data_IF_808262321157
#
_entry.id   IF_808262321157
#
_cell.length_a   1.000
_cell.length_b   1.000
_cell.length_c   1.000
_cell.angle_alpha   90.00
_cell.angle_beta   90.00
_cell.angle_gamma   90.00
#
_symmetry.space_group_name_H-M   'P 1'
#
loop_
_entity.id
_entity.type
_entity.pdbx_description
1 polymer ?
#
# COMPACT_ATOMS: atom_id res chain seq x y z
N UNK A 1 -19.44 2.62 -4.13
CA UNK A 1 -18.99 1.78 -2.84
C UNK A 1 -17.93 0.82 -3.82
N UNK A 2 -16.61 0.23 -3.53
CA UNK A 2 -16.31 -1.03 -3.72
C UNK A 2 -16.54 -2.27 -3.99
N UNK A 3 -17.02 -2.82 -5.20
CA UNK A 3 -17.79 -4.08 -5.29
C UNK A 3 -17.37 -5.22 -4.16
N UNK A 4 -18.59 -5.21 -3.66
CA UNK A 4 -18.37 -6.66 -2.48
C UNK A 4 -17.09 -7.86 -3.01
N UNK A 5 -17.10 -8.01 -3.95
CA UNK A 5 -16.52 -9.17 -4.68
C UNK A 5 -14.88 -8.88 -5.12
N UNK A 6 -13.92 -8.56 -4.56
CA UNK A 6 -12.86 -8.66 -5.05
C UNK A 6 -12.54 -9.91 -4.65
N UNK A 7 -12.23 -11.21 -5.89
CA UNK A 7 -11.33 -12.23 -5.74
C UNK A 7 -9.57 -12.33 -5.25
N UNK A 8 -9.22 -10.69 -5.22
CA UNK A 8 -7.80 -11.01 -4.84
C UNK A 8 -7.45 -10.81 -3.42
N UNK A 9 -6.75 -12.03 -3.23
CA UNK A 9 -6.45 -12.11 -1.40
C UNK A 9 -5.23 -11.39 -1.80
N UNK A 10 -4.44 -11.42 -0.53
CA UNK A 10 -2.98 -10.83 -0.11
C UNK A 10 -2.08 -11.64 -0.91
N UNK A 11 -2.36 -13.05 -1.43
CA UNK A 11 -1.38 -14.06 -1.77
C UNK A 11 -1.49 -13.99 -3.43
N UNK A 12 -2.21 -13.30 -3.92
CA UNK A 12 -2.20 -12.87 -5.33
C UNK A 12 -1.28 -11.43 -5.68
N UNK A 13 -1.46 -10.49 -4.30
CA UNK A 13 -0.77 -9.40 -4.54
C UNK A 13 0.31 -9.67 -4.10
N UNK A 14 1.23 -10.51 -2.88
CA UNK A 14 2.45 -10.92 -2.99
C UNK A 14 3.35 -11.77 -3.78
N UNK A 15 2.52 -12.70 -4.67
CA UNK A 15 2.77 -13.23 -6.06
C UNK A 15 3.15 -12.45 -6.89
N UNK A 16 2.47 -11.51 -7.13
CA UNK A 16 2.53 -10.72 -7.75
C UNK A 16 3.90 -9.43 -7.46
N UNK A 17 4.06 -9.14 -6.24
CA UNK A 17 5.14 -8.66 -6.29
C UNK A 17 6.41 -9.38 -6.04
N UNK A 18 6.10 -10.36 -5.54
CA UNK A 18 7.82 -11.55 -5.94
C UNK A 18 8.16 -11.54 -7.56
N UNK A 19 6.90 -11.93 -8.28
CA UNK A 19 7.40 -11.65 -9.65
C UNK A 19 7.91 -10.60 -10.21
N UNK A 20 7.12 -9.10 -9.32
CA UNK A 20 8.07 -8.30 -10.31
C UNK A 20 9.27 -7.84 -9.78
N UNK A 21 9.84 -7.97 -8.00
CA UNK A 21 10.83 -8.51 -7.88
C UNK A 21 12.21 -8.91 -8.94
N UNK A 22 11.82 -10.11 -9.11
CA UNK A 22 12.34 -11.65 -9.99
C UNK A 22 12.93 -10.84 -11.18
N UNK A 23 11.48 -9.64 -11.79
CA UNK A 23 11.64 -8.94 -13.34
C UNK A 23 12.88 -7.84 -12.88
N UNK A 24 13.13 -6.71 -11.69
CA UNK A 24 14.05 -6.15 -11.24
C UNK A 24 15.18 -6.61 -11.06
N UNK A 25 15.70 -8.24 -10.38
CA UNK A 25 16.77 -8.92 -10.27
C UNK A 25 16.77 -8.95 -8.78
N UNK A 26 15.82 -8.79 -8.16
CA UNK A 26 15.93 -8.84 -6.69
C UNK A 26 15.57 -10.23 -6.27
N UNK A 27 16.75 -10.61 -6.00
CA UNK A 27 16.58 -12.03 -5.23
C UNK A 27 16.50 -12.32 -3.53
N UNK A 28 15.41 -12.30 -3.15
CA UNK A 28 15.08 -12.98 -1.57
C UNK A 28 14.88 -13.70 -1.78
N UNK A 29 15.86 -15.01 -0.98
CA UNK A 29 15.45 -16.25 -0.46
C UNK A 29 14.46 -16.35 0.57
N UNK A 30 12.97 -17.14 -0.02
CA UNK A 30 12.31 -16.71 1.07
C UNK A 30 12.21 -17.93 2.24
N UNK A 31 12.09 -17.30 3.84
CA UNK A 31 12.88 -18.34 4.86
C UNK A 31 11.70 -19.38 4.52
N UNK A 32 10.59 -19.24 3.79
CA UNK A 32 9.36 -20.46 3.89
C UNK A 32 10.08 -21.46 3.18
N UNK A 33 11.12 -21.78 2.28
CA UNK A 33 12.10 -23.02 1.48
C UNK A 33 13.24 -23.00 1.91
N UNK A 34 13.87 -22.74 3.47
CA UNK A 34 14.81 -22.94 4.13
C UNK A 34 14.58 -23.75 5.09
N UNK A 35 13.70 -25.39 5.00
CA UNK A 35 13.48 -26.72 5.92
C UNK A 35 14.41 -27.20 6.20
N UNK A 36 15.46 -26.47 6.87
CA UNK A 36 16.72 -26.77 7.59
C UNK A 36 16.85 -26.10 8.86
N UNK A 37 16.85 -26.39 9.78
CA UNK A 37 17.44 -26.14 11.40
C UNK A 37 18.61 -25.17 11.35
N UNK A 38 17.82 -23.92 11.42
CA UNK A 38 18.64 -22.89 12.21
C UNK A 38 18.39 -22.46 13.77
N UNK A 39 19.42 -22.96 14.79
CA UNK A 39 19.37 -22.92 15.76
C UNK A 39 18.20 -21.44 16.39
N UNK A 40 18.36 -21.50 17.27
CA UNK A 40 17.43 -20.02 17.91
C UNK A 40 18.56 -19.28 18.13
N UNK A 41 19.77 -19.69 18.45
CA UNK A 41 20.48 -18.40 17.90
C UNK A 41 20.88 -17.77 16.70
N UNK A 42 21.26 -18.46 16.04
CA UNK A 42 21.02 -17.87 14.34
C UNK A 42 19.98 -16.59 14.19
N UNK A 43 18.69 -17.00 14.40
CA UNK A 43 17.50 -16.01 14.34
C UNK A 43 18.00 -14.93 15.44
N UNK A 44 18.89 -14.58 15.71
CA UNK A 44 19.03 -13.58 16.23
C UNK A 44 21.04 -12.49 15.95
N UNK A 45 20.21 -11.34 15.16
CA UNK A 45 20.55 -10.55 14.55
C UNK A 45 20.33 -11.05 12.88
N UNK A 46 19.91 -11.05 12.26
CA UNK A 46 19.06 -10.62 11.37
C UNK A 46 18.44 -8.68 11.56
N UNK A 47 19.89 -8.41 10.54
CA UNK A 47 19.92 -6.79 11.14
C UNK A 47 18.24 -6.13 10.56
N UNK A 48 17.85 -6.00 11.54
CA UNK A 48 16.50 -5.10 11.45
C UNK A 48 16.58 -3.80 11.41
N UNK A 49 15.57 -3.36 10.24
CA UNK A 49 15.99 -1.85 10.08
C UNK A 49 14.59 -1.70 9.37
N UNK A 50 14.35 0.06 9.74
CA UNK A 50 13.33 0.49 9.69
C UNK A 50 13.24 1.50 8.22
N UNK A 51 12.44 1.73 7.13
CA UNK A 51 12.65 2.47 6.48
C UNK A 51 11.90 3.73 6.26
N UNK A 52 11.88 4.83 6.13
CA UNK A 52 11.85 6.05 6.14
C UNK A 52 11.48 6.41 4.70
N UNK A 53 10.57 7.14 4.21
CA UNK A 53 10.31 7.51 2.84
C UNK A 53 10.41 8.93 3.04
N UNK A 54 11.52 9.94 2.40
CA UNK A 54 11.72 10.99 2.55
C UNK A 54 11.31 11.92 1.05
N UNK A 55 10.62 12.82 0.96
CA UNK A 55 10.36 13.79 -0.06
C UNK A 55 11.22 15.65 0.31
N UNK A 56 11.64 15.58 -1.00
CA UNK A 56 12.14 16.97 -0.96
C UNK A 56 11.21 17.79 -2.00
N UNK A 57 9.92 17.53 -2.50
CA UNK A 57 8.92 19.12 -2.83
C UNK A 57 7.73 19.30 -2.56
N UNK A 58 6.74 17.93 -1.57
CA UNK A 58 5.77 18.19 -1.34
C UNK A 58 5.33 17.39 0.02
N UNK A 59 4.48 17.42 0.47
CA UNK A 59 4.53 16.63 2.39
C UNK A 59 5.51 16.41 2.97
N UNK A 60 6.54 17.27 3.26
CA UNK A 60 7.99 16.92 4.08
C UNK A 60 7.43 17.14 5.53
N UNK A 61 8.38 15.56 5.65
CA UNK A 61 8.34 15.92 7.68
C UNK A 61 9.36 17.20 8.21
N UNK A 62 9.13 17.75 8.30
CA UNK A 62 9.77 19.30 8.70
C UNK A 62 10.72 18.64 9.75
N UNK A 63 10.55 17.76 10.96
CA UNK A 63 12.25 17.59 11.46
C UNK A 63 11.88 15.38 11.60
N UNK A 64 12.38 15.68 10.36
CA UNK A 64 12.92 13.84 9.71
C UNK A 64 13.79 13.45 10.57
N UNK A 65 14.90 14.25 10.72
CA UNK A 65 16.34 13.58 11.83
C UNK A 65 15.55 13.28 12.86
N UNK A 66 14.95 13.88 13.60
CA UNK A 66 14.34 13.47 14.67
C UNK A 66 13.65 12.84 14.86
N UNK A 67 13.23 12.73 13.93
CA UNK A 67 12.07 11.02 13.60
C UNK A 67 12.74 9.84 13.74
N UNK A 68 13.73 9.71 12.35
CA UNK A 68 14.61 8.82 12.74
C UNK A 68 15.17 8.27 13.79
N UNK A 69 16.11 9.55 14.37
CA UNK A 69 16.88 8.97 16.02
C UNK A 69 15.84 8.76 16.76
N UNK A 70 14.58 9.29 16.80
CA UNK A 70 14.08 8.88 18.30
C UNK A 70 13.16 6.98 17.51
N UNK A 71 12.91 6.72 16.35
CA UNK A 71 12.65 5.16 15.71
C UNK A 71 13.62 4.42 16.00
N UNK A 72 14.77 4.97 15.24
CA UNK A 72 15.83 4.17 15.98
C UNK A 72 15.95 3.65 17.25
N UNK A 73 16.18 4.60 18.12
CA UNK A 73 16.17 4.32 19.84
C UNK A 73 15.15 3.72 20.58
N UNK A 74 13.87 3.94 19.88
CA UNK A 74 12.63 3.07 20.76
C UNK A 74 12.42 1.76 19.84
N UNK A 75 12.78 1.20 18.97
CA UNK A 75 12.99 0.08 18.23
C UNK A 75 14.36 -0.36 18.23
N UNK A 76 15.45 0.22 18.61
CA UNK A 76 16.53 -0.50 18.77
C UNK A 76 16.80 -1.02 17.54
N UNK A 77 16.25 -0.40 16.15
CA UNK A 77 16.83 -0.89 14.88
C UNK A 77 17.64 0.31 13.86
N UNK A 78 18.11 -0.11 13.26
CA UNK A 78 18.61 0.82 11.88
C UNK A 78 17.75 1.83 10.97
N UNK A 79 17.78 2.06 11.08
CA UNK A 79 16.65 3.55 10.47
C UNK A 79 17.70 4.08 8.52
N UNK A 80 16.80 3.55 7.69
CA UNK A 80 17.14 3.72 6.17
C UNK A 80 16.21 4.68 5.97
N UNK A 81 16.77 6.26 4.94
CA UNK A 81 16.07 6.50 4.65
C UNK A 81 15.99 6.69 2.86
N UNK A 82 14.44 6.87 2.12
CA UNK A 82 14.18 6.25 0.63
C UNK A 82 13.91 7.53 0.31
N UNK A 83 14.33 7.78 -0.91
CA UNK A 83 13.52 9.02 -2.01
C UNK A 83 13.18 8.92 -3.13
N UNK A 84 11.96 9.01 -3.67
CA UNK A 84 11.86 8.16 -5.45
C UNK A 84 12.48 9.46 -6.15
N UNK A 85 12.94 10.76 -5.66
CA UNK A 85 13.40 11.60 -6.44
C UNK A 85 15.09 11.58 -6.66
N UNK A 86 15.48 10.97 -5.57
CA UNK A 86 16.86 10.40 -5.79
C UNK A 86 16.94 9.16 -6.23
N UNK A 87 16.65 7.97 -5.70
CA UNK A 87 16.85 6.66 -5.92
C UNK A 87 16.04 6.16 -7.02
N UNK A 88 16.46 5.47 -7.44
CA UNK A 88 15.87 4.17 -8.45
C UNK A 88 14.52 3.37 -7.87
N UNK A 89 13.53 3.16 -8.61
CA UNK A 89 12.58 2.15 -8.24
C UNK A 89 12.93 0.93 -7.36
N UNK A 90 13.67 0.39 -8.33
CA UNK A 90 14.17 -1.12 -8.25
C UNK A 90 15.09 -0.83 -6.82
N UNK A 91 15.90 0.18 -6.52
CA UNK A 91 17.17 0.23 -5.43
C UNK A 91 16.47 0.43 -4.28
N UNK A 92 14.99 1.35 -4.16
CA UNK A 92 13.68 1.25 -3.06
C UNK A 92 13.33 -0.24 -2.53
N UNK A 93 12.59 -0.76 -3.62
CA UNK A 93 12.26 -2.22 -3.40
C UNK A 93 13.17 -3.09 -2.86
N UNK A 94 14.93 -2.86 -3.40
CA UNK A 94 15.45 -3.63 -2.54
C UNK A 94 15.46 -3.67 -1.62
N UNK A 95 15.78 -2.50 -0.59
CA UNK A 95 15.82 -2.23 0.43
C UNK A 95 14.11 -2.19 1.13
N UNK A 96 12.87 -2.17 0.43
CA UNK A 96 11.69 -2.61 1.68
C UNK A 96 11.71 -3.84 1.47
N UNK A 97 12.14 -4.30 0.37
CA UNK A 97 11.64 -5.65 0.42
C UNK A 97 12.54 -6.41 2.13
N UNK A 98 13.17 -5.76 2.76
CA UNK A 98 13.94 -6.16 3.61
C UNK A 98 13.25 -5.64 5.13
N UNK A 99 12.51 -4.84 4.87
CA UNK A 99 12.20 -3.78 6.33
C UNK A 99 11.70 -4.23 7.14
N UNK A 100 11.36 -4.64 8.68
CA UNK A 100 10.31 -4.59 9.35
C UNK A 100 9.59 -3.35 9.42
N UNK A 101 9.53 -2.39 9.26
CA UNK A 101 8.81 -1.23 9.29
C UNK A 101 9.04 -0.42 7.87
N UNK A 102 8.02 0.34 7.15
CA UNK A 102 8.10 1.37 6.44
C UNK A 102 7.09 2.85 7.28
N UNK A 103 7.66 3.76 7.12
CA UNK A 103 7.18 4.84 7.49
C UNK A 103 7.41 5.80 6.49
N UNK A 104 5.83 6.48 6.28
CA UNK A 104 5.88 7.40 5.17
C UNK A 104 4.66 8.26 5.54
N UNK A 105 4.66 9.79 5.02
CA UNK A 105 3.72 10.58 4.80
C UNK A 105 2.35 10.03 3.91
N UNK A 106 1.46 10.00 3.77
CA UNK A 106 0.33 9.38 3.09
C UNK A 106 0.89 9.81 1.55
N UNK A 107 0.70 8.99 0.61
CA UNK A 107 0.51 9.38 -0.76
C UNK A 107 1.37 8.08 -1.48
N UNK A 108 1.27 8.21 -2.77
CA UNK A 108 1.34 7.39 -4.29
C UNK A 108 2.72 6.40 -3.67
N UNK A 109 3.65 6.59 -3.16
CA UNK A 109 4.56 5.57 -3.03
C UNK A 109 4.54 5.01 -1.50
N UNK A 110 3.51 4.74 -0.75
CA UNK A 110 2.65 3.74 -0.04
C UNK A 110 2.62 2.53 -0.68
N UNK A 111 2.36 3.02 -1.94
CA UNK A 111 2.08 1.15 -2.68
C UNK A 111 3.55 0.27 -2.59
N UNK A 112 4.68 0.87 -2.51
CA UNK A 112 5.79 -0.10 -1.97
C UNK A 112 5.42 -0.82 -0.76
N UNK A 113 4.32 -0.51 0.24
CA UNK A 113 4.53 -1.56 0.69
C UNK A 113 3.89 -2.87 0.61
N UNK A 114 3.60 -3.12 -0.56
CA UNK A 114 3.58 -4.42 -1.55
C UNK A 114 4.59 -4.97 -1.33
N UNK A 115 5.81 -4.68 -1.14
CA UNK A 115 6.88 -5.37 -1.21
C UNK A 115 7.25 -6.07 0.62
N UNK A 116 6.72 -5.18 1.37
CA UNK A 116 7.20 -5.76 3.01
C UNK A 116 7.14 -7.18 2.92
N UNK A 117 8.09 -7.85 3.49
CA UNK A 117 7.89 -9.11 4.14
C UNK A 117 6.44 -9.13 5.06
N UNK A 118 6.47 -10.33 5.28
CA UNK A 118 4.96 -11.08 6.03
C UNK A 118 5.16 -10.53 7.63
N UNK A 119 4.57 -10.10 8.47
CA UNK A 119 4.75 -9.58 9.74
C UNK A 119 5.27 -8.23 9.74
N UNK A 120 5.84 -7.41 8.97
CA UNK A 120 6.19 -6.17 8.53
C UNK A 120 5.43 -4.62 8.99
N UNK A 121 5.89 -3.84 9.63
CA UNK A 121 4.17 -2.42 9.27
C UNK A 121 4.84 -1.79 8.80
N UNK A 122 3.42 -1.00 8.16
CA UNK A 122 3.24 0.11 7.56
C UNK A 122 2.72 1.52 8.70
N UNK A 123 3.50 2.35 8.90
CA UNK A 123 3.04 3.46 9.51
C UNK A 123 2.71 4.58 8.55
N UNK A 124 1.19 5.36 7.93
CA UNK A 124 0.94 5.80 7.66
C UNK A 124 0.29 7.56 8.33
N UNK A 125 1.52 8.27 7.63
CA UNK A 125 1.51 9.75 8.74
C UNK A 125 0.76 10.56 7.49
N UNK A 126 -0.35 11.40 8.34
CA UNK A 126 -1.35 12.23 7.84
C UNK A 126 -1.48 13.58 7.96
N UNK A 127 -1.09 14.65 6.92
CA UNK A 127 -1.41 15.96 7.40
C UNK A 127 -2.45 16.42 8.42
N UNK A 128 -2.39 17.55 8.96
CA UNK A 128 -3.44 18.45 9.58
C UNK A 128 -4.73 18.37 8.73
N UNK A 129 -5.89 18.06 9.33
CA UNK A 129 -7.43 17.99 8.75
C UNK A 129 -7.77 16.68 7.70
N UNK A 130 -6.57 15.82 7.55
CA UNK A 130 -6.91 14.59 6.96
C UNK A 130 -7.21 13.30 7.65
N UNK A 131 -8.52 13.18 7.36
CA UNK A 131 -9.10 11.69 8.37
C UNK A 131 -8.52 10.17 7.72
N UNK A 132 -7.42 9.70 8.39
CA UNK A 132 -7.23 8.47 8.08
C UNK A 132 -8.38 7.18 7.74
N UNK A 133 -9.54 7.02 8.37
CA UNK A 133 -10.61 6.53 8.28
C UNK A 133 -11.04 6.99 6.30
N UNK A 134 -10.81 8.19 6.03
CA UNK A 134 -11.47 8.16 4.43
C UNK A 134 -10.72 7.78 3.30
N UNK A 135 -9.59 8.01 3.58
CA UNK A 135 -7.95 7.16 3.03
C UNK A 135 -7.45 6.24 2.96
N UNK A 136 -8.11 5.27 2.51
CA UNK A 136 -7.97 4.02 3.04
C UNK A 136 -6.77 2.84 1.99
N UNK A 137 -6.93 3.51 0.89
CA UNK A 137 -6.45 2.33 -0.16
C UNK A 137 -5.19 1.49 0.55
N UNK A 138 -4.09 2.07 1.84
CA UNK A 138 -2.91 1.22 1.86
C UNK A 138 -3.30 0.30 3.57
N UNK A 139 -4.23 1.02 4.00
CA UNK A 139 -5.59 0.24 5.09
C UNK A 139 -5.85 -1.12 4.18
N UNK A 140 -6.31 -0.97 3.02
CA UNK A 140 -7.29 -2.24 2.59
C UNK A 140 -6.06 -2.84 2.07
N UNK A 141 -4.96 -2.14 1.55
CA UNK A 141 -4.04 -3.21 1.15
C UNK A 141 -3.63 -4.40 2.09
N UNK A 142 -2.95 -3.63 3.07
CA UNK A 142 -2.39 -4.58 4.21
C UNK A 142 -3.23 -5.04 5.00
N UNK A 143 -4.39 -4.78 5.34
CA UNK A 143 -5.67 -5.80 5.49
C UNK A 143 -6.47 -6.95 5.01
N UNK A 144 -5.91 -7.04 3.35
CA UNK A 144 -5.84 -8.09 2.66
C UNK A 144 -5.83 -9.74 3.21
N UNK A 145 -6.69 -10.59 3.25
CA UNK A 145 -6.27 -11.54 3.58
C UNK A 145 -5.10 -12.44 3.05
N UNK A 146 -3.85 -12.68 3.94
CA UNK A 146 -2.77 -13.25 3.11
C UNK A 146 -1.41 -12.12 3.15
N UNK A 147 -2.05 -10.82 3.37
CA UNK A 147 -1.16 -10.02 3.30
C UNK A 147 -0.30 -9.79 4.40
N UNK A 148 -0.61 -10.24 5.39
CA UNK A 148 -0.31 -10.07 6.78
C UNK A 148 0.73 -8.91 6.87
N UNK A 149 0.64 -8.19 6.83
CA UNK A 149 1.18 -6.90 7.24
C UNK A 149 0.34 -6.22 8.83
N UNK A 150 1.27 -5.08 9.46
CA UNK A 150 0.75 -4.15 10.19
C UNK A 150 0.17 -2.96 9.82
N UNK A 151 -1.27 -2.53 9.73
CA UNK A 151 -0.51 -1.29 9.47
C UNK A 151 -1.20 -0.22 10.98
N UNK A 152 -0.59 1.12 10.82
CA UNK A 152 -1.02 2.27 11.75
C UNK A 152 -0.62 3.33 10.91
N UNK A 153 -1.94 4.07 11.77
CA UNK A 153 -2.00 5.38 10.89
C UNK A 153 -2.00 6.39 12.03
N UNK A 154 -1.49 7.31 11.93
CA UNK A 154 -1.12 8.66 12.73
C UNK A 154 -1.51 9.48 12.16
N UNK A 155 -2.21 10.46 12.36
CA UNK A 155 -2.86 11.79 12.16
C UNK A 155 -2.43 13.43 12.49
N UNK A 156 -2.11 14.14 11.97
CA UNK A 156 -1.26 15.26 13.20
C UNK A 156 -2.70 16.15 13.33
N UNK A 157 -3.03 16.38 14.53
CA UNK A 157 -3.82 16.93 15.20
C UNK A 157 -4.04 18.44 15.70
N UNK A 158 -2.69 19.08 15.70
CA UNK A 158 -2.36 20.37 16.03
C UNK A 158 -1.63 20.95 14.33
N UNK A 159 -2.58 22.48 14.80
CA UNK A 159 -2.54 22.97 13.81
C UNK A 159 -1.52 23.90 13.07
N UNK A 160 -0.58 24.21 14.20
CA UNK A 160 0.81 24.87 14.51
C UNK A 160 1.91 23.89 14.53
N UNK A 161 2.07 22.88 14.15
CA UNK A 161 2.10 21.93 13.38
C UNK A 161 2.37 21.44 11.70
N UNK A 162 1.54 22.56 11.17
CA UNK A 162 1.53 22.18 10.02
C UNK A 162 1.88 24.03 9.24
N UNK A 163 2.61 23.49 8.09
CA UNK A 163 2.75 24.32 7.00
C UNK A 163 2.08 24.12 5.72
N UNK A 164 1.58 25.14 5.85
CA UNK A 164 0.87 25.50 4.05
C UNK A 164 1.68 26.26 2.98
N UNK A 165 1.21 26.42 1.40
CA UNK A 165 1.41 26.54 0.79
C UNK A 165 0.56 26.91 -0.31
N UNK A 166 0.05 28.20 0.02
CA UNK A 166 -1.34 28.73 -0.64
C UNK A 166 -1.15 29.49 -2.11
N UNK A 167 0.14 29.82 -2.16
CA UNK A 167 1.00 30.24 -3.77
C UNK A 167 1.29 29.43 -4.73
N UNK A 168 1.26 27.67 -4.07
CA UNK A 168 1.57 27.17 -5.43
C UNK A 168 0.60 26.47 -6.52
N UNK A 169 0.96 26.01 -7.23
CA UNK A 169 0.05 25.71 -8.72
C UNK A 169 -1.33 25.08 -7.78
N UNK A 170 -2.39 25.13 -8.35
CA UNK A 170 -3.57 24.79 -7.60
C UNK A 170 -3.74 22.75 -7.58
N UNK A 171 -2.47 22.30 -8.12
CA UNK A 171 -2.80 20.89 -8.31
C UNK A 171 -1.40 20.50 -7.47
N UNK A 172 -0.88 21.23 -6.44
CA UNK A 172 -0.29 20.71 -5.13
C UNK A 172 -0.69 21.93 -4.42
N UNK A 173 -1.90 22.04 -4.10
CA UNK A 173 -2.58 22.80 -2.88
C UNK A 173 -2.41 24.03 -2.48
N UNK A 174 -2.42 24.61 -3.78
CA UNK A 174 -2.55 26.17 -4.00
C UNK A 174 -3.90 26.77 -3.90
N UNK A 175 -3.93 27.98 -3.54
CA UNK A 175 -5.84 28.52 -3.13
C UNK A 175 -5.78 29.84 -3.79
N UNK A 176 -4.65 30.26 -3.65
CA UNK A 176 -4.55 31.71 -4.77
C UNK A 176 -5.62 32.19 -5.58
N UNK A 177 -5.49 31.33 -6.22
CA UNK A 177 -6.67 31.19 -7.81
C UNK A 177 -7.97 31.36 -7.48
N UNK A 178 -8.10 30.93 -5.77
CA UNK A 178 -10.18 31.05 -5.43
C UNK A 178 -10.65 32.44 -5.28
N UNK A 179 -11.74 32.38 -5.42
CA UNK A 179 -12.20 33.28 -4.55
C UNK A 179 -12.08 33.62 -3.64
N UNK A 180 -12.48 34.62 -2.84
CA UNK A 180 -12.00 35.28 -0.95
C UNK A 180 -12.83 34.21 -0.12
N UNK A 181 -13.95 34.42 -0.55
CA UNK A 181 -14.86 33.45 0.71
C UNK A 181 -14.67 32.15 0.50
N UNK A 182 -14.07 31.25 -0.50
CA UNK A 182 -13.57 29.68 -0.78
C UNK A 182 -12.42 29.73 0.13
N UNK A 183 -11.51 30.77 -0.09
CA UNK A 183 -9.83 30.66 0.42
C UNK A 183 -10.21 30.76 2.23
N UNK A 184 -11.38 31.64 2.63
CA UNK A 184 -11.38 31.69 4.00
C UNK A 184 -11.99 30.26 4.41
N UNK A 185 -13.45 29.44 4.14
CA UNK A 185 -13.50 29.09 4.22
C UNK A 185 -13.00 27.72 4.16
N UNK A 186 -12.01 27.23 3.50
CA UNK A 186 -10.72 26.00 3.37
C UNK A 186 -9.82 26.34 4.57
N UNK A 187 -9.61 27.22 4.88
CA UNK A 187 -8.60 28.39 5.43
C UNK A 187 -9.10 27.27 7.59
N UNK A 188 -10.61 27.94 7.55
CA UNK A 188 -11.22 27.63 8.88
C UNK A 188 -11.10 26.31 8.91
N UNK A 189 -11.56 25.27 7.82
CA UNK A 189 -11.76 24.02 8.01
C UNK A 189 -10.66 23.33 9.09
N UNK A 190 -11.66 22.21 9.78
CA UNK A 190 -10.57 21.28 10.44
C UNK A 190 -10.84 19.73 10.11
N UNK A 191 -11.75 19.11 9.36
CA UNK A 191 -11.76 17.76 8.44
C UNK A 191 -11.89 18.23 7.34
N UNK A 192 -11.25 17.40 6.31
CA UNK A 192 -12.16 17.34 4.73
C UNK A 192 -13.15 16.66 4.75
N UNK A 193 -14.09 17.30 4.16
CA UNK A 193 -15.29 16.03 3.91
C UNK A 193 -14.89 15.20 2.70
N UNK A 194 -16.08 14.16 3.06
CA UNK A 194 -16.24 13.50 1.79
C UNK A 194 -16.39 14.14 0.31
N UNK A 195 -15.42 14.11 -0.31
CA UNK A 195 -15.43 14.33 -2.09
C UNK A 195 -15.49 13.33 -2.87
N UNK A 196 -15.52 13.53 -3.94
CA UNK A 196 -14.93 13.01 -5.17
C UNK A 196 -13.38 13.23 -5.66
N UNK A 197 -12.92 12.47 -5.90
CA UNK A 197 -11.40 12.62 -5.99
C UNK A 197 -10.51 13.61 -7.29
N UNK A 198 -9.56 14.41 -6.71
CA UNK A 198 -8.72 14.40 -7.38
C UNK A 198 -8.58 15.94 -7.66
N UNK A 199 -9.55 17.15 -7.48
CA UNK A 199 -9.74 17.91 -8.10
C UNK A 199 -10.39 19.37 -7.03
N UNK A 200 -10.84 18.86 -5.59
CA UNK A 200 -11.51 19.08 -4.68
C UNK A 200 -10.23 20.03 -3.97
N UNK A 201 -10.52 21.30 -3.94
CA UNK A 201 -9.34 22.45 -3.13
C UNK A 201 -8.76 22.39 -2.05
N UNK A 202 -9.77 21.63 -1.20
CA UNK A 202 -9.71 21.99 0.31
C UNK A 202 -8.93 20.60 0.19
N UNK A 203 -9.50 19.43 -0.10
CA UNK A 203 -8.64 18.32 -0.27
C UNK A 203 -6.88 18.34 -0.79
N UNK A 204 -7.00 19.38 -1.52
CA UNK A 204 -5.19 19.56 -2.03
C UNK A 204 -4.93 20.44 -1.49
N UNK A 205 -5.14 21.63 -0.58
CA UNK A 205 -4.75 21.97 0.31
C UNK A 205 -4.22 21.51 1.56
N UNK A 206 -5.18 20.50 1.98
CA UNK A 206 -4.92 19.58 3.05
C UNK A 206 -4.13 19.02 3.10
N UNK A 207 -4.08 18.32 1.83
CA UNK A 207 -2.98 16.64 1.88
C UNK A 207 -1.57 17.17 0.98
N UNK A 208 -1.30 18.29 0.54
CA UNK A 208 -0.03 18.53 0.27
C UNK A 208 0.54 19.74 1.35
N UNK A 209 0.15 19.93 2.71
CA UNK A 209 0.51 20.47 3.70
C UNK A 209 1.86 19.56 3.88
N UNK A 210 3.17 20.53 4.53
CA UNK A 210 4.51 19.69 4.89
C UNK A 210 3.95 19.80 6.95
N UNK A 211 4.45 18.74 7.34
CA UNK A 211 3.86 18.14 8.56
C UNK A 211 5.43 18.57 9.60
N UNK A 212 5.35 19.32 10.62
CA UNK A 212 5.75 19.05 12.09
C UNK A 212 5.52 17.48 12.72
N UNK A 213 6.03 16.54 12.83
CA UNK A 213 5.47 15.29 13.15
C UNK A 213 5.63 15.34 14.76
N UNK A 214 4.52 15.22 15.80
CA UNK A 214 4.21 15.03 17.18
C UNK A 214 5.07 13.80 17.55
N UNK A 215 6.19 13.71 17.83
CA UNK A 215 7.29 12.59 18.51
C UNK A 215 6.57 12.16 19.47
N UNK A 216 5.68 12.43 20.89
CA UNK A 216 5.48 11.88 21.41
C UNK A 216 3.93 11.31 21.10
N UNK A 217 3.18 12.00 20.44
CA UNK A 217 1.69 11.49 19.86
C UNK A 217 1.79 10.16 19.03
N UNK A 218 3.00 10.35 18.29
CA UNK A 218 3.20 9.44 17.12
C UNK A 218 4.17 7.95 18.20
N UNK A 219 5.01 7.81 19.03
CA UNK A 219 5.31 7.03 19.72
C UNK A 219 3.93 6.47 20.50
N UNK A 220 2.67 7.24 21.15
CA UNK A 220 1.69 6.06 21.48
C UNK A 220 1.19 5.55 20.68
N UNK A 221 0.91 6.06 19.55
CA UNK A 221 0.58 5.47 18.37
C UNK A 221 1.06 4.14 17.61
N UNK A 222 2.50 4.08 17.64
CA UNK A 222 3.30 3.46 17.55
C UNK A 222 3.28 2.04 18.35
N UNK A 223 3.90 2.33 20.00
CA UNK A 223 3.12 1.59 21.09
C UNK A 223 1.98 0.77 21.09
N UNK A 224 1.13 1.50 20.87
CA UNK A 224 -0.36 0.79 21.33
C UNK A 224 -0.65 0.17 20.03
N UNK A 225 -0.64 0.51 18.08
CA UNK A 225 -0.82 -0.29 16.68
C UNK A 225 0.62 -1.35 16.68
N UNK A 226 1.20 -1.58 17.32
CA UNK A 226 2.37 -2.93 17.60
C UNK A 226 2.39 -3.65 18.40
N UNK A 227 1.67 -3.63 19.46
CA UNK A 227 1.26 -4.63 20.59
C UNK A 227 1.11 -5.79 19.88
N UNK A 228 0.06 -6.22 18.95
CA UNK A 228 -0.33 -7.20 18.41
C UNK A 228 0.39 -7.62 17.37
N UNK A 229 1.23 -8.72 17.41
CA UNK A 229 2.12 -9.22 16.12
C UNK A 229 0.98 -10.14 15.30
N UNK A 230 0.66 -9.86 14.12
CA UNK A 230 -0.06 -10.95 13.38
C UNK A 230 -0.16 -12.01 13.73
N UNK A 231 -1.40 -13.15 13.92
CA UNK A 231 -0.96 -14.61 14.08
C UNK A 231 0.00 -14.59 12.71
N UNK A 232 1.24 -15.07 12.86
CA UNK A 232 1.88 -15.64 11.56
C UNK A 232 1.83 -17.00 11.34
N UNK A 233 0.33 -17.15 11.19
CA UNK A 233 -0.47 -18.68 10.77
C UNK A 233 0.76 -18.77 9.00
N UNK A 234 0.68 -20.37 9.14
CA UNK A 234 1.80 -20.89 7.70
C UNK A 234 0.57 -20.94 6.83
N UNK A 235 0.44 -19.80 6.01
CA UNK A 235 -0.29 -19.46 5.03
C UNK A 235 0.79 -20.36 4.14
N UNK A 236 -0.45 -21.44 3.78
CA UNK A 236 0.41 -22.28 2.76
C UNK A 236 0.31 -20.73 1.64
N UNK A 237 1.74 -20.99 0.42
CA UNK A 237 1.48 -20.35 -0.50
C UNK A 237 -0.26 -20.48 -1.39
N UNK A 238 -0.60 -19.99 -1.23
CA UNK A 238 -1.97 -19.67 -2.05
C UNK A 238 -1.28 -19.25 -3.73
N UNK A 239 -0.66 -20.61 -4.20
CA UNK A 239 -0.05 -20.52 -5.53
C UNK A 239 -0.93 -21.58 -6.56
N UNK A 240 -2.82 -21.20 -6.71
CA UNK A 240 -3.26 -21.50 -7.51
C UNK A 240 -3.77 -19.98 -8.09
N UNK A 241 -3.25 -19.10 -8.76
CA UNK A 241 -3.24 -18.49 -9.54
C UNK A 241 -4.13 -18.76 -11.04
N UNK A 242 -6.01 -18.54 -10.39
CA UNK A 242 -6.87 -19.25 -11.37
C UNK A 242 -6.66 -18.46 -12.70
N UNK A 243 -7.59 -19.37 -13.43
CA UNK A 243 -7.73 -18.49 -15.07
C UNK A 243 -8.44 -17.27 -15.07
N UNK A 244 -8.22 -16.04 -15.59
CA UNK A 244 -9.27 -15.08 -15.69
C UNK A 244 -10.08 -15.08 -16.18
N UNK A 245 -11.53 -14.14 -15.69
CA UNK A 245 -13.00 -14.38 -15.54
C UNK A 245 -12.90 -14.30 -17.24
N UNK A 246 -13.95 -15.44 -18.12
CA UNK A 246 -14.27 -15.91 -19.03
C UNK A 246 -15.28 -14.60 -19.86
N UNK A 247 -15.04 -14.19 -21.02
CA UNK A 247 -15.39 -12.85 -21.50
C UNK A 247 -15.78 -13.07 -22.69
N UNK A 248 -16.82 -12.65 -23.39
CA UNK A 248 -17.36 -12.68 -24.38
C UNK A 248 -17.90 -14.05 -24.75
N UNK A 249 -18.74 -14.55 -23.59
CA UNK A 249 -19.48 -15.64 -23.77
C UNK A 249 -20.84 -15.68 -24.97
N UNK A 250 -20.76 -16.45 -26.21
CA UNK A 250 -21.61 -15.97 -27.37
C UNK A 250 -22.24 -17.68 -26.74
N UNK A 251 -23.91 -17.67 -26.94
CA UNK A 251 -24.69 -18.63 -27.20
C UNK A 251 -25.65 -19.27 -28.12
N UNK A 252 -25.26 -20.08 -29.17
CA UNK A 252 -25.85 -19.51 -30.38
C UNK A 252 -26.82 -21.30 -30.68
N UNK A 253 -28.24 -21.06 -30.63
CA UNK A 253 -29.28 -21.87 -30.91
C UNK A 253 -29.02 -22.52 -32.21
N UNK A 254 -28.72 -23.55 -33.10
CA UNK A 254 -29.16 -24.12 -34.38
C UNK A 254 -29.89 -25.54 -34.47
N UNK A 255 -31.04 -25.37 -35.37
CA UNK A 255 -32.10 -26.70 -35.48
C UNK A 255 -31.77 -27.30 -36.95
N UNK A 256 -30.82 -28.12 -36.96
CA UNK A 256 -30.55 -28.50 -37.96
C UNK A 256 -31.30 -29.90 -38.61
N UNK A 257 -32.30 -30.36 -38.35
CA UNK A 257 -33.46 -31.40 -38.63
C UNK A 257 -34.44 -31.38 -37.59
N UNK A 258 -35.65 -32.08 -37.76
CA UNK A 258 -36.78 -32.03 -37.11
C UNK A 258 -36.54 -32.52 -35.79
N UNK A 259 -35.93 -33.54 -35.57
CA UNK A 259 -35.07 -34.09 -34.18
C UNK A 259 -33.68 -33.76 -33.56
N UNK A 260 -33.44 -32.75 -34.19
CA UNK A 260 -31.77 -32.79 -33.25
C UNK A 260 -32.20 -31.10 -33.00
N UNK A 261 -31.55 -30.59 -31.83
CA UNK A 261 -31.29 -28.80 -31.22
C UNK A 261 -29.34 -29.06 -31.08
N UNK A 262 -29.29 -28.62 -31.76
CA UNK A 262 -27.71 -28.05 -31.31
C UNK A 262 -27.43 -26.60 -30.95
N UNK A 263 -27.13 -26.63 -29.52
CA UNK A 263 -26.01 -25.62 -28.47
C UNK A 263 -24.86 -25.51 -28.78
N UNK A 264 -24.57 -24.55 -29.39
CA UNK A 264 -22.73 -24.04 -29.48
C UNK A 264 -22.49 -22.73 -28.29
N UNK A 265 -21.99 -23.35 -27.30
CA UNK A 265 -21.52 -21.91 -26.31
C UNK A 265 -19.77 -22.06 -26.59
N UNK A 266 -20.07 -20.59 -26.52
CA UNK A 266 -18.28 -20.00 -26.98
C UNK A 266 -17.33 -18.90 -26.15
N UNK A 267 -16.88 -18.52 -26.19
CA UNK A 267 -15.66 -17.39 -25.00
C UNK A 267 -14.46 -17.31 -25.41
N UNK A 268 -14.09 -16.02 -25.23
CA UNK A 268 -12.48 -15.64 -25.70
C UNK A 268 -12.25 -16.14 -23.93
N UNK A 269 -10.85 -17.06 -24.65
CA UNK A 269 -9.79 -17.71 -24.06
C UNK A 269 -9.20 -16.66 -22.61
N UNK A 270 -9.57 -16.88 -21.59
CA UNK A 270 -8.21 -16.26 -20.34
C UNK A 270 -7.35 -15.56 -20.54
N UNK A 271 -6.64 -14.55 -20.71
CA UNK A 271 -5.32 -13.68 -21.79
C UNK A 271 -4.41 -14.54 -20.37
N UNK A 272 -4.45 -14.98 -19.11
CA UNK A 272 -3.68 -15.26 -18.15
C UNK A 272 -3.74 -16.76 -17.98
N UNK A 273 -4.15 -17.17 -19.22
CA UNK A 273 -4.00 -19.07 -19.47
C UNK A 273 -2.76 -19.50 -19.65
N UNK A 274 -2.27 -18.73 -20.74
CA UNK A 274 -0.78 -19.11 -21.44
C UNK A 274 0.33 -19.26 -20.02
N UNK A 275 0.18 -18.69 -19.22
CA UNK A 275 1.02 -18.30 -17.97
C UNK A 275 0.84 -19.51 -16.75
N UNK A 276 -0.39 -20.41 -17.04
CA UNK A 276 -0.86 -21.15 -15.73
C UNK A 276 -0.40 -22.11 -16.56
N UNK A 277 0.56 -23.06 -15.76
CA UNK A 277 0.87 -24.74 -15.97
C UNK A 277 -0.20 -25.76 -15.84
N UNK A 278 -0.82 -25.51 -16.27
CA UNK A 278 -2.31 -26.68 -16.09
C UNK A 278 -2.45 -27.72 -17.19
N UNK A 279 -2.58 -28.64 -16.89
CA UNK A 279 -2.64 -29.51 -17.93
C UNK A 279 -4.45 -29.69 -18.41
N UNK A 280 -5.37 -28.90 -17.93
CA UNK A 280 -6.45 -29.21 -17.91
C UNK A 280 -7.08 -28.16 -17.71
N UNK A 281 -8.44 -27.50 -18.20
CA UNK A 281 -9.30 -25.93 -17.51
C UNK A 281 -10.55 -26.67 -17.79
N UNK A 282 -11.13 -26.28 -16.54
CA UNK A 282 -12.68 -26.79 -16.29
C UNK A 282 -13.04 -25.22 -16.58
N UNK A 283 -14.30 -24.80 -17.17
CA UNK A 283 -14.68 -23.70 -16.72
C UNK A 283 -16.19 -23.93 -16.24
N UNK A 284 -16.86 -23.15 -15.16
CA UNK A 284 -17.80 -23.40 -14.97
C UNK A 284 -18.98 -22.23 -15.13
N UNK A 285 -19.96 -22.72 -15.81
CA UNK A 285 -20.63 -22.16 -16.90
C UNK A 285 -21.78 -21.41 -15.64
#
# INVERSE_FOLDING_TARGET
GPKANILVSGNEIRHFAKTLMEKMNITRLDEATMDGKRTEEEKEKKDEYIVVFSRSMTRLILNEAELIMVLAQEFQMRVVTVSLEDQSFPSIVQVISGASMLVSMHGAQLVASLFLPRGAAVVELFPYAVNPEQYTPYKTLASLPGMDLHYVSWRNTLEENTVTHPDRPWDQGGIVHLEKEERERILASKDVPRHLCCRNPEWLFRIYQDTLVDIPSLLEVLREGLKTRPSLRKSKPASTVHPGRVREAQCQTSVQAANEAKLTVSWQIPWNLKYLKVREVKYEV
#
